data_IF_958374348522
#
_entry.id   IF_958374348522
#
_cell.length_a   1.000
_cell.length_b   1.000
_cell.length_c   1.000
_cell.angle_alpha   90.00
_cell.angle_beta   90.00
_cell.angle_gamma   90.00
#
_symmetry.space_group_name_H-M   'P 1'
#
loop_
_entity.id
_entity.type
_entity.pdbx_description
1 polymer ?
#
# COMPACT_ATOMS: atom_id res chain seq x y z
N UNK A 1 -5.81 54.34 -37.83
CA UNK A 1 -4.78 53.46 -38.31
C UNK A 1 -4.73 52.02 -37.58
N UNK A 2 -5.09 51.10 -37.87
CA UNK A 2 -5.66 50.24 -36.99
C UNK A 2 -5.52 49.07 -38.17
N UNK A 3 -4.11 48.11 -37.27
CA UNK A 3 -3.88 46.49 -37.64
C UNK A 3 -4.12 45.95 -36.63
N UNK A 4 -5.01 45.18 -36.37
CA UNK A 4 -5.30 43.93 -36.57
C UNK A 4 -4.83 42.41 -36.77
N UNK A 5 -4.88 41.96 -35.96
CA UNK A 5 -4.78 40.56 -36.58
C UNK A 5 -3.49 40.03 -35.97
N UNK A 6 -3.08 38.24 -35.04
CA UNK A 6 -4.30 37.55 -34.38
C UNK A 6 -3.41 36.37 -34.25
N UNK A 7 -4.46 35.54 -33.59
CA UNK A 7 -3.79 34.09 -32.63
C UNK A 7 -2.44 34.05 -31.89
N UNK A 8 -3.24 33.29 -30.19
CA UNK A 8 -2.72 32.38 -30.31
C UNK A 8 -1.73 31.28 -29.62
N UNK A 9 -1.66 31.32 -29.04
CA UNK A 9 -0.83 30.07 -28.45
C UNK A 9 -0.83 30.10 -26.79
N UNK A 10 -1.51 28.32 -26.72
CA UNK A 10 -1.02 27.69 -25.78
C UNK A 10 -2.26 27.74 -24.37
N UNK A 11 -3.15 27.18 -24.87
CA UNK A 11 -3.90 26.55 -23.58
C UNK A 11 -3.11 25.28 -23.86
N UNK A 12 -2.58 24.91 -22.69
CA UNK A 12 -2.00 24.10 -22.15
C UNK A 12 -2.46 23.18 -21.75
N UNK A 13 -3.12 21.87 -22.49
CA UNK A 13 -3.81 20.57 -22.00
C UNK A 13 -3.21 20.28 -20.80
N UNK A 14 -4.10 20.19 -19.63
CA UNK A 14 -4.40 19.95 -18.36
C UNK A 14 -3.78 18.28 -18.88
N UNK A 15 -2.90 17.47 -17.79
CA UNK A 15 -2.41 16.30 -18.34
C UNK A 15 -3.20 15.49 -18.00
N UNK A 16 -3.51 14.63 -19.02
CA UNK A 16 -4.39 13.47 -19.04
C UNK A 16 -4.63 12.35 -18.13
N UNK A 17 -5.68 12.40 -17.51
CA UNK A 17 -6.03 11.79 -16.65
C UNK A 17 -5.80 10.09 -17.11
N UNK A 18 -5.07 9.39 -16.37
CA UNK A 18 -3.96 8.02 -16.76
C UNK A 18 -5.46 7.38 -17.27
N UNK A 19 -5.79 6.91 -18.00
CA UNK A 19 -6.59 5.94 -18.65
C UNK A 19 -7.75 5.23 -18.11
N UNK A 20 -9.12 5.33 -18.50
CA UNK A 20 -10.23 4.74 -17.78
C UNK A 20 -10.40 3.47 -18.47
N UNK A 21 -9.24 2.58 -17.85
CA UNK A 21 -9.38 0.72 -17.44
C UNK A 21 -10.09 0.89 -16.38
N UNK A 22 -11.75 0.07 -16.35
CA UNK A 22 -12.55 -0.89 -15.75
C UNK A 22 -11.67 -1.09 -14.26
N UNK A 23 -11.29 -0.75 -13.04
CA UNK A 23 -10.52 -0.92 -12.32
C UNK A 23 -11.22 -2.82 -12.23
N UNK A 24 -10.18 -3.66 -12.30
CA UNK A 24 -9.63 -4.50 -12.57
C UNK A 24 -10.98 -5.49 -11.44
N UNK A 25 -12.10 -6.15 -11.62
CA UNK A 25 -12.50 -6.68 -10.46
C UNK A 25 -12.10 -7.48 -9.43
N UNK A 26 -11.67 -6.85 -8.54
CA UNK A 26 -10.89 -7.61 -7.66
C UNK A 26 -11.98 -8.73 -7.53
N UNK A 27 -11.02 -10.10 -7.68
CA UNK A 27 -12.00 -11.28 -7.59
C UNK A 27 -12.61 -11.38 -6.55
N UNK A 28 -14.05 -11.39 -6.19
CA UNK A 28 -14.66 -10.83 -4.94
C UNK A 28 -14.57 -12.45 -4.07
N UNK A 29 -13.77 -12.16 -3.16
CA UNK A 29 -12.98 -12.99 -2.06
C UNK A 29 -14.04 -13.70 -1.38
N UNK A 30 -14.09 -14.80 -1.83
CA UNK A 30 -15.16 -15.53 -1.21
C UNK A 30 -15.31 -15.67 0.67
N UNK A 31 -14.27 -15.75 0.84
CA UNK A 31 -13.88 -15.25 2.34
C UNK A 31 -14.82 -14.09 2.98
N UNK A 32 -15.15 -13.15 2.29
CA UNK A 32 -15.85 -11.69 2.58
C UNK A 32 -17.20 -11.90 3.15
N UNK A 33 -17.38 -11.82 4.06
CA UNK A 33 -19.15 -11.80 4.31
C UNK A 33 -19.96 -11.17 3.07
N UNK A 34 -20.97 -11.08 3.30
CA UNK A 34 -21.81 -10.34 2.25
C UNK A 34 -21.84 -8.84 2.77
N UNK A 35 -22.56 -8.65 4.09
CA UNK A 35 -22.52 -7.26 4.49
C UNK A 35 -21.31 -6.44 4.93
N UNK A 36 -20.48 -6.93 4.14
CA UNK A 36 -19.05 -6.30 4.18
C UNK A 36 -18.57 -5.92 2.44
N UNK A 37 -19.39 -6.36 1.60
CA UNK A 37 -18.50 -6.27 -0.17
C UNK A 37 -19.02 -5.09 -0.36
N UNK A 38 -20.16 -4.69 -0.11
CA UNK A 38 -20.50 -3.55 -0.46
C UNK A 38 -19.18 -2.33 -0.48
N UNK A 39 -19.04 -2.10 0.85
CA UNK A 39 -18.11 -1.35 1.73
C UNK A 39 -16.64 -1.59 0.87
N UNK A 40 -16.55 -3.09 1.36
CA UNK A 40 -15.11 -3.58 0.92
C UNK A 40 -14.36 -3.03 -1.06
N UNK A 41 -15.79 -3.19 -2.01
CA UNK A 41 -15.77 -3.26 -3.34
C UNK A 41 -15.36 -1.42 -3.41
N UNK A 42 -16.18 -0.51 -2.54
CA UNK A 42 -15.51 1.10 -2.78
C UNK A 42 -14.40 1.72 -2.01
N UNK A 43 -13.97 0.88 -0.76
CA UNK A 43 -12.49 1.09 -0.98
C UNK A 43 -11.70 1.03 -1.32
N UNK A 44 -11.54 -0.86 -2.38
CA UNK A 44 -10.60 -1.37 -3.16
C UNK A 44 -10.52 -0.41 -4.48
N UNK A 45 -12.03 0.37 -4.56
CA UNK A 45 -11.94 1.18 -5.92
C UNK A 45 -11.10 2.40 -5.55
N UNK A 46 -11.09 3.08 -4.28
CA UNK A 46 -10.09 4.30 -3.92
C UNK A 46 -8.75 3.75 -4.04
N UNK A 47 -8.58 2.72 -3.22
CA UNK A 47 -7.23 2.49 -3.44
C UNK A 47 -6.30 2.11 -4.66
N UNK A 48 -6.78 1.53 -5.60
CA UNK A 48 -6.83 1.20 -6.91
C UNK A 48 -6.83 2.31 -7.85
N UNK A 49 -7.77 3.20 -7.50
CA UNK A 49 -7.50 5.16 -8.21
C UNK A 49 -6.15 4.85 -7.67
N UNK A 50 -5.95 5.61 -6.09
CA UNK A 50 -4.23 6.54 -5.75
C UNK A 50 -3.46 5.26 -6.24
N UNK A 51 -3.57 4.06 -6.13
CA UNK A 51 -2.58 3.24 -6.47
C UNK A 51 -1.88 3.50 -8.19
N UNK A 52 -3.01 3.58 -8.92
CA UNK A 52 -2.79 4.00 -10.26
C UNK A 52 -1.77 5.31 -10.49
N UNK A 53 -2.54 6.18 -9.42
CA UNK A 53 -1.69 7.91 -9.52
C UNK A 53 -0.63 8.02 -8.64
N UNK A 54 -0.53 7.12 -7.66
CA UNK A 54 1.00 7.31 -7.29
C UNK A 54 1.72 6.36 -6.62
N UNK A 55 1.27 5.15 -6.91
CA UNK A 55 1.77 3.58 -6.61
C UNK A 55 2.20 2.86 -7.66
N UNK A 56 3.44 1.96 -7.74
CA UNK A 56 3.37 0.66 -8.65
C UNK A 56 2.70 -0.06 -8.48
N UNK A 57 2.49 -0.81 -9.37
CA UNK A 57 0.92 -2.16 -9.34
C UNK A 57 1.44 -2.99 -8.55
N UNK A 58 2.96 -3.75 -8.09
CA UNK A 58 3.01 -3.98 -7.21
C UNK A 58 2.29 -3.60 -5.66
N UNK A 59 2.43 -2.31 -5.30
CA UNK A 59 2.54 -1.73 -3.91
C UNK A 59 0.74 -1.38 -3.90
N UNK A 60 0.34 -1.03 -5.07
CA UNK A 60 -0.97 -1.35 -5.59
C UNK A 60 -1.78 -2.42 -5.12
N UNK A 61 -1.00 -3.62 -5.97
CA UNK A 61 -1.69 -4.67 -5.17
C UNK A 61 -1.53 -5.40 -3.48
N UNK A 62 -0.40 -4.66 -2.76
CA UNK A 62 -0.31 -4.69 -1.42
C UNK A 62 -1.54 -4.35 -0.75
N UNK A 63 -1.91 -2.79 -0.96
CA UNK A 63 -2.80 -2.29 -0.29
C UNK A 63 -4.13 -3.10 -0.18
N UNK A 64 -4.37 -3.40 -1.79
CA UNK A 64 -5.65 -4.46 -1.50
C UNK A 64 -5.35 -5.78 -1.03
N UNK A 65 -4.11 -6.50 -0.50
CA UNK A 65 -4.23 -7.52 0.15
C UNK A 65 -4.11 -7.02 1.64
N UNK A 66 -3.58 -6.30 1.85
CA UNK A 66 -4.06 -5.97 3.50
C UNK A 66 -5.40 -5.49 3.61
N UNK A 67 -6.29 -4.59 2.77
CA UNK A 67 -7.33 -4.36 2.56
C UNK A 67 -8.35 -5.83 3.16
N UNK A 68 -8.33 -6.90 1.82
CA UNK A 68 -8.83 -7.91 2.21
C UNK A 68 -8.50 -9.05 3.21
N UNK A 69 -7.33 -8.60 4.07
CA UNK A 69 -7.11 -9.42 5.15
C UNK A 69 -7.59 -8.51 6.22
N UNK A 70 -8.01 -7.28 6.15
CA UNK A 70 -8.93 -6.38 7.58
C UNK A 70 -10.29 -7.11 7.49
N UNK A 71 -10.44 -6.66 5.81
CA UNK A 71 -11.94 -7.33 5.73
C UNK A 71 -12.62 -8.80 6.11
N UNK A 72 -11.62 -9.69 6.15
CA UNK A 72 -11.81 -10.92 6.95
C UNK A 72 -11.14 -11.35 8.36
N UNK A 73 -11.06 -9.91 9.14
CA UNK A 73 -11.40 -9.89 10.61
C UNK A 73 -12.65 -9.59 10.90
N UNK A 74 -12.99 -10.56 11.91
CA UNK A 74 -14.63 -10.29 12.16
C UNK A 74 -14.19 -8.74 13.42
N UNK A 75 -13.48 -8.80 13.94
CA UNK A 75 -13.42 -7.97 14.59
C UNK A 75 -13.04 -6.43 14.56
N UNK A 76 -13.32 -6.30 13.33
CA UNK A 76 -12.83 -4.87 12.51
C UNK A 76 -14.24 -5.01 11.71
N UNK A 77 -14.88 -4.28 12.20
CA UNK A 77 -16.22 -3.53 11.50
C UNK A 77 -15.80 -2.35 10.34
N UNK A 78 -15.32 -2.36 9.31
CA UNK A 78 -15.03 -1.94 8.04
C UNK A 78 -16.07 -1.19 7.43
N UNK A 79 -17.58 -1.87 8.02
CA UNK A 79 -18.30 -0.68 7.86
C UNK A 79 -18.73 0.32 8.56
N UNK A 80 -17.99 0.43 9.92
CA UNK A 80 -17.79 1.74 10.73
C UNK A 80 -16.59 2.97 10.37
N UNK A 81 -17.14 4.06 9.63
CA UNK A 81 -15.91 5.10 9.37
C UNK A 81 -16.00 4.99 7.62
N UNK A 82 -15.63 6.41 7.70
CA UNK A 82 -15.69 7.09 6.37
C UNK A 82 -14.70 5.80 4.97
N UNK A 83 -14.65 5.72 4.21
CA UNK A 83 -14.62 4.83 3.15
C UNK A 83 -12.99 5.32 2.76
N UNK A 84 -12.98 6.53 2.62
CA UNK A 84 -11.47 7.49 2.49
C UNK A 84 -10.52 7.70 3.64
N UNK A 85 -11.09 7.07 4.49
CA UNK A 85 -10.58 7.46 6.14
C UNK A 85 -9.59 5.68 5.81
N UNK A 86 -10.22 4.46 5.30
CA UNK A 86 -9.72 3.22 5.52
C UNK A 86 -9.01 3.15 4.34
N UNK A 87 -9.02 4.08 3.33
CA UNK A 87 -8.16 3.79 2.05
C UNK A 87 -6.63 4.15 2.38
N UNK A 88 -7.34 5.76 3.07
CA UNK A 88 -5.83 6.42 3.34
C UNK A 88 -4.75 5.70 4.54
N UNK A 89 -5.83 4.60 5.31
CA UNK A 89 -4.88 4.45 6.71
C UNK A 89 -4.25 2.81 5.86
N UNK A 90 -5.07 2.43 5.05
CA UNK A 90 -4.57 1.12 4.35
C UNK A 90 -2.86 1.54 3.49
N UNK A 91 -3.19 2.59 2.46
CA UNK A 91 -1.88 2.86 2.41
C UNK A 91 -1.01 3.81 2.90
N UNK A 92 -1.45 3.93 4.20
CA UNK A 92 -0.09 4.59 5.17
C UNK A 92 0.54 3.57 5.54
N UNK A 93 -0.22 2.70 6.16
CA UNK A 93 0.12 1.23 6.49
C UNK A 93 1.50 0.94 5.83
N UNK A 94 0.81 0.40 4.39
CA UNK A 94 2.00 0.03 3.62
C UNK A 94 3.31 0.79 3.16
N UNK A 95 2.94 2.23 3.09
CA UNK A 95 3.72 3.63 3.17
C UNK A 95 4.93 3.33 3.78
N UNK A 96 4.53 3.00 5.24
CA UNK A 96 5.38 2.73 6.48
C UNK A 96 5.97 1.51 6.26
N UNK A 97 5.59 0.14 5.69
CA UNK A 97 5.86 -1.06 5.51
C UNK A 97 7.38 -1.01 4.55
N UNK A 98 6.98 -0.40 3.40
CA UNK A 98 7.92 -0.06 2.06
C UNK A 98 8.50 1.20 2.23
N UNK A 99 8.88 1.51 3.21
CA UNK A 99 9.66 2.93 3.65
C UNK A 99 9.45 3.82 1.87
N UNK A 100 8.22 4.21 1.95
CA UNK A 100 7.54 4.88 0.50
C UNK A 100 7.98 6.56 0.81
N UNK A 101 8.18 6.87 2.62
CA UNK A 101 8.12 8.11 3.00
C UNK A 101 10.32 8.65 2.32
N UNK A 102 10.55 7.55 2.43
CA UNK A 102 12.01 7.78 1.87
C UNK A 102 11.88 8.42 0.36
N UNK A 103 12.88 9.90 0.45
CA UNK A 103 12.83 10.58 -0.57
C UNK A 103 13.38 9.64 -2.03
N UNK A 104 14.67 8.29 -1.53
CA UNK A 104 15.57 7.61 -2.47
C UNK A 104 14.77 6.55 -2.63
N UNK A 105 13.70 6.55 -2.64
CA UNK A 105 12.20 5.28 -3.18
C UNK A 105 11.57 5.79 -4.36
N UNK A 106 11.97 5.43 -4.92
CA UNK A 106 10.67 5.77 -6.35
C UNK A 106 9.39 5.99 -6.51
N UNK A 107 8.64 5.18 -5.60
CA UNK A 107 7.79 5.20 -5.18
C UNK A 107 7.44 6.27 -3.99
N UNK A 108 8.32 7.32 -4.13
CA UNK A 108 8.40 8.28 -2.51
C UNK A 108 6.80 9.06 -2.44
N UNK A 109 6.31 8.91 -1.27
CA UNK A 109 4.97 9.35 -1.25
C UNK A 109 4.27 9.83 0.21
N UNK A 110 4.53 10.78 -0.04
CA UNK A 110 3.99 11.99 1.64
C UNK A 110 3.10 11.64 1.96
N UNK A 111 3.15 11.86 3.65
CA UNK A 111 1.85 11.43 4.37
C UNK A 111 0.47 12.52 3.66
N UNK A 112 1.49 13.64 3.81
CA UNK A 112 0.31 14.51 3.11
C UNK A 112 -0.65 14.44 1.88
N UNK A 113 0.29 14.09 0.85
CA UNK A 113 -0.44 13.67 -0.72
C UNK A 113 -1.15 12.08 -0.01
N UNK A 114 -1.27 11.70 0.68
CA UNK A 114 -1.94 10.43 0.87
C UNK A 114 -3.42 11.14 1.64
N UNK A 115 -3.08 12.06 3.06
CA UNK A 115 -4.61 12.28 3.35
C UNK A 115 -4.67 13.50 2.68
N UNK A 116 -4.38 14.10 1.80
CA UNK A 116 -5.19 15.44 0.12
C UNK A 116 -5.71 14.64 -0.65
N UNK A 117 -5.03 13.50 -0.87
CA UNK A 117 -5.97 12.93 -1.68
C UNK A 117 -6.91 12.26 -1.15
N UNK A 118 -7.27 11.16 -0.43
CA UNK A 118 -8.19 11.01 0.22
C UNK A 118 -9.34 12.27 0.85
N UNK A 119 -8.95 13.17 1.03
CA UNK A 119 -9.39 14.63 1.79
C UNK A 119 -9.97 13.69 3.39
N UNK A 120 -8.74 13.14 4.03
CA UNK A 120 -8.82 12.45 5.00
C UNK A 120 -7.80 13.51 6.15
N UNK A 121 -8.47 13.39 7.28
CA UNK A 121 -7.63 13.84 8.80
C UNK A 121 -6.72 13.27 8.87
N UNK A 122 -5.28 13.57 9.04
CA UNK A 122 -4.34 12.70 9.54
C UNK A 122 -3.92 12.27 10.92
N UNK A 123 -4.71 12.99 11.85
CA UNK A 123 -5.16 12.26 12.95
C UNK A 123 -5.51 11.01 13.17
N UNK A 124 -7.24 11.36 12.19
CA UNK A 124 -7.80 10.16 11.77
C UNK A 124 -7.14 8.62 11.54
N UNK A 125 -6.56 9.10 10.32
CA UNK A 125 -5.61 8.16 9.54
C UNK A 125 -4.40 7.59 10.50
N UNK A 126 -3.64 8.23 10.85
CA UNK A 126 -2.57 8.03 11.90
C UNK A 126 -2.73 7.19 12.88
N UNK A 127 -4.11 7.43 13.71
CA UNK A 127 -4.99 6.19 14.71
C UNK A 127 -5.28 5.11 14.07
N UNK A 128 -5.93 5.29 13.23
CA UNK A 128 -6.70 3.95 12.21
C UNK A 128 -5.49 3.31 11.78
N UNK A 129 -4.53 3.56 11.34
CA UNK A 129 -3.49 2.87 10.47
C UNK A 129 -2.91 1.76 12.17
N UNK A 130 -2.22 2.60 13.14
CA UNK A 130 -2.27 2.05 14.35
C UNK A 130 -2.83 0.55 15.03
N UNK A 131 -4.28 1.06 14.85
CA UNK A 131 -5.34 0.01 14.97
C UNK A 131 -5.20 -0.92 14.05
N UNK A 132 -5.09 -0.80 12.65
CA UNK A 132 -5.03 -1.82 11.73
C UNK A 132 -3.66 -2.61 12.21
N UNK A 133 -2.75 -1.96 11.91
CA UNK A 133 -1.66 -3.00 12.78
C UNK A 133 -1.50 -3.52 13.64
N UNK A 134 -1.89 -3.47 14.67
CA UNK A 134 -2.33 -4.18 16.15
C UNK A 134 -3.53 -5.13 15.78
N UNK A 135 -4.15 -4.82 14.97
CA UNK A 135 -5.26 -5.51 14.95
C UNK A 135 -5.23 -6.87 13.96
N UNK A 136 -4.18 -6.54 13.37
CA UNK A 136 -3.33 -7.76 12.19
C UNK A 136 -2.51 -8.47 12.64
N UNK A 137 -1.96 -7.44 13.77
CA UNK A 137 -0.40 -8.38 14.54
C UNK A 137 1.11 -8.21 13.65
N UNK A 138 0.58 -6.99 12.85
CA UNK A 138 1.50 -7.06 11.36
C UNK A 138 2.91 -6.66 12.19
N UNK A 139 4.04 -7.25 11.73
CA UNK A 139 5.46 -7.01 12.17
C UNK A 139 6.09 -6.11 11.54
N UNK A 140 7.07 -5.18 11.63
CA UNK A 140 7.55 -4.23 10.91
C UNK A 140 8.11 -4.84 9.65
N UNK A 141 8.42 -4.63 8.49
CA UNK A 141 8.96 -5.31 7.52
C UNK A 141 9.43 -6.45 7.55
N UNK A 142 8.07 -7.67 7.78
CA UNK A 142 8.66 -9.04 7.84
C UNK A 142 7.31 -9.74 7.95
N UNK A 143 6.16 -8.88 7.17
CA UNK A 143 4.80 -9.62 6.92
C UNK A 143 4.80 -9.72 4.94
N UNK A 144 4.73 -11.33 4.61
CA UNK A 144 4.51 -11.59 3.68
C UNK A 144 3.76 -11.61 2.60
N UNK A 145 3.95 -10.37 1.16
CA UNK A 145 2.76 -10.13 0.68
C UNK A 145 2.13 -8.82 1.09
N UNK A 146 2.95 -8.06 1.75
CA UNK A 146 2.41 -6.61 2.06
C UNK A 146 3.63 -5.75 2.30
N UNK A 147 5.01 -6.75 2.11
CA UNK A 147 6.25 -5.62 1.89
C UNK A 147 6.95 -6.33 0.85
N UNK A 148 7.87 -5.73 -0.27
CA UNK A 148 8.64 -6.51 -1.12
C UNK A 148 9.51 -7.44 -0.78
N UNK A 149 9.86 -8.53 -0.79
CA UNK A 149 10.80 -9.09 -0.59
C UNK A 149 12.04 -8.88 -0.36
N UNK A 150 12.56 -7.57 -1.46
CA UNK A 150 14.06 -7.33 -0.85
C UNK A 150 14.11 -6.73 0.66
N UNK A 151 12.98 -6.25 0.95
CA UNK A 151 13.05 -5.38 2.22
C UNK A 151 13.03 -6.39 3.34
N UNK A 152 12.38 -7.27 3.04
CA UNK A 152 11.67 -8.45 4.07
C UNK A 152 13.05 -9.57 4.05
N UNK A 153 13.89 -10.12 3.30
CA UNK A 153 15.60 -10.42 3.19
C UNK A 153 16.14 -9.36 4.19
N UNK A 154 16.25 -8.24 4.17
CA UNK A 154 17.55 -7.71 4.74
C UNK A 154 17.04 -7.57 6.38
N UNK A 155 15.48 -7.35 6.16
CA UNK A 155 15.05 -7.40 7.79
C UNK A 155 15.09 -8.28 8.44
N UNK A 156 15.03 -10.00 7.69
CA UNK A 156 14.58 -11.17 8.54
C UNK A 156 16.17 -11.89 8.77
N UNK A 157 15.83 -11.81 10.25
CA UNK A 157 17.00 -12.53 10.75
C UNK A 157 16.66 -13.71 10.80
N UNK A 158 18.11 -14.48 10.19
CA UNK A 158 18.04 -16.11 10.17
C UNK A 158 19.57 -16.44 11.14
N UNK A 159 19.54 -17.35 11.70
CA UNK A 159 20.69 -18.23 12.77
C UNK A 159 21.01 -18.90 11.45
N UNK A 160 22.33 -19.04 11.33
CA UNK A 160 23.68 -19.83 10.61
C UNK A 160 23.81 -21.10 11.51
N UNK A 161 24.58 -22.01 10.89
CA UNK A 161 25.02 -23.45 11.48
C UNK A 161 26.28 -23.25 12.27
N UNK A 162 26.90 -21.82 12.24
CA UNK A 162 27.97 -21.40 13.09
C UNK A 162 26.89 -20.02 14.31
N UNK A 163 26.18 -20.39 14.71
CA UNK A 163 25.38 -19.55 15.76
C UNK A 163 25.90 -18.03 15.21
N UNK A 164 25.99 -18.00 14.31
CA UNK A 164 25.39 -16.56 14.10
C UNK A 164 24.34 -16.16 13.47
N UNK A 165 24.17 -14.41 13.87
CA UNK A 165 22.89 -13.96 13.78
C UNK A 165 22.94 -13.00 12.68
N UNK A 166 22.44 -13.16 11.23
CA UNK A 166 22.67 -12.48 9.85
C UNK A 166 21.31 -12.12 9.38
N UNK A 167 21.10 -11.23 8.50
CA UNK A 167 20.05 -11.11 7.60
C UNK A 167 20.09 -12.01 6.49
N UNK A 168 18.61 -12.35 6.28
CA UNK A 168 18.49 -13.25 5.19
C UNK A 168 19.14 -13.35 4.08
N UNK A 169 19.38 -11.72 3.60
CA UNK A 169 19.90 -11.12 2.00
C UNK A 169 21.13 -11.44 2.15
N UNK A 170 22.06 -11.49 3.54
CA UNK A 170 23.58 -11.96 3.95
C UNK A 170 23.82 -12.99 3.64
N UNK A 171 22.87 -14.16 4.40
CA UNK A 171 22.89 -15.53 4.11
C UNK A 171 22.66 -15.89 2.62
N UNK A 172 21.50 -15.53 1.87
CA UNK A 172 21.72 -15.72 0.68
C UNK A 172 22.65 -15.28 0.03
N UNK A 173 23.54 -13.75 -0.15
CA UNK A 173 24.60 -13.72 -0.55
C UNK A 173 26.04 -14.65 -0.55
N UNK A 174 26.03 -14.67 0.75
CA UNK A 174 27.68 -15.58 1.31
C UNK A 174 27.24 -17.31 0.71
N UNK A 175 25.72 -17.73 0.24
CA UNK A 175 25.73 -18.88 -0.39
C UNK A 175 25.69 -19.93 0.73
N UNK A 176 25.12 -19.47 2.25
CA UNK A 176 25.23 -20.50 3.23
C UNK A 176 23.62 -20.18 3.70
N UNK A 177 22.50 -21.01 2.49
CA UNK A 177 21.14 -21.00 2.50
C UNK A 177 20.74 -22.68 3.11
N UNK A 178 21.22 -23.08 4.56
CA UNK A 178 20.85 -24.52 4.51
C UNK A 178 18.92 -24.90 3.74
N UNK A 179 18.84 -25.81 3.68
CA UNK A 179 17.61 -26.08 3.05
C UNK A 179 16.52 -26.21 4.76
N UNK A 180 16.96 -25.97 5.58
CA UNK A 180 16.28 -26.14 6.93
C UNK A 180 16.29 -25.27 7.88
N UNK A 181 16.84 -23.77 7.05
CA UNK A 181 16.91 -22.55 8.30
C UNK A 181 15.14 -22.34 8.76
N UNK A 182 14.71 -22.50 9.80
CA UNK A 182 13.68 -22.70 10.39
C UNK A 182 13.73 -20.98 10.50
N UNK A 183 12.42 -20.20 10.56
CA UNK A 183 12.50 -19.25 10.81
C UNK A 183 12.31 -19.07 12.52
N UNK A 184 12.87 -18.19 13.24
CA UNK A 184 12.63 -18.16 14.80
C UNK A 184 11.86 -17.02 15.44
#
# INVERSE_FOLDING_TARGET
MNETSLESLGREPLPEQPSSAPPRPLACDPRIPTDKRERFNEVAVLLDQFGQAHLDPELTGFTLELWRRLCRRQTMDCRNGKPQVWAASVVHVIARMNFLFDRSQPAHVTFDTICGWFQANKTTVGSKATEIERALRLQQHSEPGLCRREFIDSFTTVQLSTGMLVSLQMAKQMGLVPPDATPG
#
